data_IF_713583385413
#
_entry.id   IF_713583385413
#
_cell.length_a   1.000
_cell.length_b   1.000
_cell.length_c   1.000
_cell.angle_alpha   90.00
_cell.angle_beta   90.00
_cell.angle_gamma   90.00
#
_symmetry.space_group_name_H-M   'P 1'
#
loop_
_entity.id
_entity.type
_entity.pdbx_description
1 polymer ?
#
# COMPACT_ATOMS: atom_id res chain seq x y z
N UNK A 1 -23.04 -3.49 -4.00
CA UNK A 1 -22.44 -4.47 -4.44
C UNK A 1 -23.11 -4.84 -5.69
N UNK A 2 -24.10 -3.98 -6.45
CA UNK A 2 -24.17 -3.96 -8.31
C UNK A 2 -23.27 -3.04 -8.91
N UNK A 3 -22.76 -2.15 -8.32
CA UNK A 3 -21.60 -1.40 -8.10
C UNK A 3 -19.90 -2.14 -8.80
N UNK A 4 -19.94 -3.33 -7.44
CA UNK A 4 -18.36 -4.41 -7.90
C UNK A 4 -18.79 -4.96 -8.72
N UNK A 5 -20.20 -5.46 -8.99
CA UNK A 5 -19.98 -6.41 -10.05
C UNK A 5 -20.67 -6.01 -11.53
N UNK A 6 -20.14 -4.59 -11.90
CA UNK A 6 -20.04 -4.34 -13.19
C UNK A 6 -19.29 -4.82 -14.43
N UNK A 7 -19.51 -4.75 -15.45
CA UNK A 7 -18.86 -4.49 -16.32
C UNK A 7 -17.34 -4.36 -16.31
N UNK A 8 -16.18 -5.05 -16.98
CA UNK A 8 -14.54 -4.64 -16.68
C UNK A 8 -14.45 -5.60 -15.33
N UNK A 9 -15.79 -5.92 -13.94
CA UNK A 9 -15.02 -5.85 -13.24
C UNK A 9 -15.75 -7.65 -12.19
N UNK A 10 -14.34 -8.35 -12.37
CA UNK A 10 -14.98 -9.59 -11.82
C UNK A 10 -14.70 -10.13 -10.62
N UNK A 11 -15.44 -11.32 -9.69
CA UNK A 11 -15.34 -11.50 -8.51
C UNK A 11 -15.04 -13.45 -8.37
N UNK A 12 -14.30 -13.70 -7.68
CA UNK A 12 -13.59 -14.64 -7.89
C UNK A 12 -14.25 -15.36 -6.11
N UNK A 13 -15.31 -16.23 -5.80
CA UNK A 13 -15.24 -16.81 -4.60
C UNK A 13 -14.63 -18.44 -4.59
N UNK A 14 -13.47 -18.58 -3.60
CA UNK A 14 -13.04 -19.71 -3.66
C UNK A 14 -13.39 -20.51 -2.26
N UNK A 15 -14.19 -21.37 -2.53
CA UNK A 15 -15.24 -22.31 -1.40
C UNK A 15 -14.31 -23.69 -1.41
N UNK A 16 -14.44 -24.06 0.08
CA UNK A 16 -14.23 -25.52 0.39
C UNK A 16 -15.23 -26.34 -0.46
N UNK A 17 -14.43 -27.48 -0.75
CA UNK A 17 -15.56 -28.54 -1.24
C UNK A 17 -16.89 -29.08 -0.10
N UNK A 18 -16.33 -28.74 1.12
CA UNK A 18 -17.25 -29.24 2.14
C UNK A 18 -18.05 -28.14 3.08
N UNK A 19 -17.84 -27.03 2.20
CA UNK A 19 -18.25 -25.33 2.82
C UNK A 19 -18.62 -24.99 1.64
N UNK A 20 -19.14 -25.40 0.95
CA UNK A 20 -20.04 -24.82 -0.49
C UNK A 20 -20.46 -23.55 -0.33
N UNK A 21 -21.13 -22.82 0.77
CA UNK A 21 -22.23 -21.70 0.86
C UNK A 21 -21.06 -20.90 1.59
N UNK A 22 -19.94 -21.21 2.08
CA UNK A 22 -19.35 -19.72 2.91
C UNK A 22 -17.44 -19.42 1.68
N UNK A 23 -17.62 -18.38 1.38
CA UNK A 23 -16.57 -17.98 0.64
C UNK A 23 -15.22 -18.11 1.08
N UNK A 24 -13.85 -18.95 1.28
CA UNK A 24 -12.79 -18.83 2.03
C UNK A 24 -12.19 -17.77 1.32
N UNK A 25 -12.47 -16.86 0.40
CA UNK A 25 -11.73 -15.54 -0.53
C UNK A 25 -12.98 -15.18 -1.31
N UNK A 26 -13.02 -13.51 -1.21
CA UNK A 26 -13.34 -12.63 -2.37
C UNK A 26 -11.90 -12.45 -3.32
N UNK A 27 -11.90 -12.55 -4.29
CA UNK A 27 -11.28 -11.92 -5.55
C UNK A 27 -11.78 -11.18 -6.01
N UNK A 28 -11.26 -9.58 -6.36
CA UNK A 28 -12.03 -8.95 -7.28
C UNK A 28 -10.79 -7.94 -8.20
N UNK A 29 -11.11 -8.30 -9.43
CA UNK A 29 -10.45 -8.10 -10.20
C UNK A 29 -10.84 -6.64 -11.38
N UNK A 30 -9.81 -6.05 -11.62
CA UNK A 30 -10.79 -5.16 -12.31
C UNK A 30 -9.18 -5.20 -13.77
N UNK A 31 -9.63 -5.52 -14.93
CA UNK A 31 -9.16 -5.88 -15.94
C UNK A 31 -9.53 -4.17 -17.12
N UNK A 32 -8.22 -3.66 -17.06
CA UNK A 32 -8.10 -2.37 -17.96
C UNK A 32 -8.91 -2.03 -19.11
N UNK A 33 -10.02 -2.17 -18.86
CA UNK A 33 -10.51 -1.44 -20.51
C UNK A 33 -11.99 -1.64 -20.18
N UNK A 34 -12.54 -0.68 -20.29
CA UNK A 34 -14.24 -0.74 -20.27
C UNK A 34 -15.03 -1.28 -21.32
N UNK A 35 -14.72 -2.56 -21.80
CA UNK A 35 -15.38 -3.32 -22.90
C UNK A 35 -15.70 -4.94 -22.26
N UNK A 36 -16.75 -5.34 -22.20
CA UNK A 36 -16.55 -6.67 -21.90
C UNK A 36 -15.40 -7.51 -22.52
N UNK A 37 -13.97 -8.18 -22.30
CA UNK A 37 -13.41 -9.19 -22.70
C UNK A 37 -13.46 -10.23 -23.37
N UNK A 38 -13.32 -10.88 -24.66
CA UNK A 38 -13.65 -12.07 -24.77
C UNK A 38 -12.91 -13.22 -23.94
N UNK A 39 -12.92 -14.64 -24.25
CA UNK A 39 -12.43 -15.38 -23.78
C UNK A 39 -10.75 -15.41 -24.13
N UNK A 40 -10.37 -15.05 -25.28
CA UNK A 40 -8.85 -15.11 -25.61
C UNK A 40 -8.26 -14.15 -25.47
N UNK A 41 -8.78 -13.06 -25.06
CA UNK A 41 -8.40 -11.55 -24.01
C UNK A 41 -7.97 -11.95 -22.64
N UNK A 42 -8.65 -12.57 -22.27
CA UNK A 42 -8.39 -13.29 -20.63
C UNK A 42 -7.10 -14.25 -20.78
N UNK A 43 -6.58 -15.04 -21.75
CA UNK A 43 -5.83 -15.81 -21.81
C UNK A 43 -4.79 -15.15 -22.21
N UNK A 44 -4.42 -14.00 -22.70
CA UNK A 44 -3.68 -13.19 -22.80
C UNK A 44 -3.13 -12.13 -22.28
N UNK A 45 -4.03 -12.00 -20.69
CA UNK A 45 -3.75 -10.97 -20.28
C UNK A 45 -2.52 -11.48 -19.17
N UNK A 46 -1.87 -9.91 -18.70
CA UNK A 46 -0.59 -10.09 -18.20
C UNK A 46 -0.74 -10.09 -16.87
N UNK A 47 -1.49 -9.24 -16.30
CA UNK A 47 -2.03 -8.45 -14.52
C UNK A 47 -3.35 -8.84 -14.46
N UNK A 48 -3.19 -9.71 -13.03
CA UNK A 48 -4.89 -9.44 -12.43
C UNK A 48 -4.73 -8.06 -11.10
N UNK A 49 -5.20 -7.77 -11.23
CA UNK A 49 -5.47 -7.00 -10.02
C UNK A 49 -6.28 -7.00 -8.72
N UNK A 50 -5.99 -7.20 -7.26
CA UNK A 50 -7.01 -7.87 -6.36
C UNK A 50 -6.92 -6.39 -5.32
N UNK A 51 -8.22 -6.50 -5.54
CA UNK A 51 -8.59 -5.32 -4.11
C UNK A 51 -8.65 -6.16 -2.77
N UNK A 52 -9.29 -7.48 -2.31
CA UNK A 52 -9.55 -7.68 -1.21
C UNK A 52 -8.60 -9.29 -1.15
N UNK A 53 -8.11 -9.30 0.05
CA UNK A 53 -7.73 -10.92 -0.09
C UNK A 53 -7.90 -11.51 1.13
N UNK A 54 -8.54 -12.60 1.50
CA UNK A 54 -8.51 -13.45 2.75
C UNK A 54 -7.79 -14.20 2.72
N UNK A 55 -6.90 -14.91 1.75
CA UNK A 55 -6.28 -16.14 1.73
C UNK A 55 -5.25 -15.99 0.92
N UNK A 56 -4.16 -16.99 0.31
CA UNK A 56 -3.15 -16.98 -0.43
C UNK A 56 -3.48 -17.09 -1.77
N UNK A 57 -2.47 -16.22 -2.34
CA UNK A 57 -2.62 -16.45 -3.66
C UNK A 57 -2.72 -16.96 -4.57
N UNK A 58 -1.56 -18.17 -4.20
CA UNK A 58 -1.22 -19.92 -4.88
C UNK A 58 -2.39 -20.25 -5.40
N UNK A 59 -3.51 -19.97 -5.21
CA UNK A 59 -4.90 -20.97 -6.04
C UNK A 59 -4.89 -20.15 -7.02
N UNK A 60 -4.75 -18.96 -7.37
CA UNK A 60 -5.61 -18.24 -8.21
C UNK A 60 -4.36 -18.53 -9.46
N UNK A 61 -3.34 -19.24 -9.46
CA UNK A 61 -2.41 -19.26 -10.74
C UNK A 61 -2.77 -20.63 -11.78
N UNK A 62 -3.69 -21.94 -10.85
CA UNK A 62 -4.12 -22.81 -11.55
C UNK A 62 -5.07 -22.42 -12.71
N UNK A 63 -5.74 -21.07 -12.91
CA UNK A 63 -7.14 -20.96 -13.89
C UNK A 63 -6.08 -20.13 -14.65
N UNK A 64 -4.86 -19.76 -14.64
CA UNK A 64 -4.16 -18.94 -15.31
C UNK A 64 -3.21 -18.71 -15.91
N UNK A 65 -2.73 -20.05 -16.42
CA UNK A 65 -1.35 -20.48 -16.98
C UNK A 65 -0.26 -19.42 -17.32
N UNK A 66 -0.48 -17.93 -18.42
CA UNK A 66 0.10 -17.53 -18.71
C UNK A 66 0.10 -16.13 -17.65
N UNK A 67 -0.12 -15.74 -16.55
CA UNK A 67 -0.33 -14.99 -15.41
C UNK A 67 0.98 -15.07 -14.56
N UNK A 68 1.97 -14.18 -14.79
CA UNK A 68 3.41 -13.97 -14.09
C UNK A 68 3.42 -13.26 -13.37
N UNK A 69 2.75 -12.61 -12.85
CA UNK A 69 2.29 -11.78 -11.90
C UNK A 69 1.19 -11.45 -11.43
N UNK A 70 0.87 -11.46 -9.88
CA UNK A 70 -0.27 -10.82 -9.58
C UNK A 70 -0.25 -9.33 -8.56
N UNK A 71 -1.02 -8.92 -8.94
CA UNK A 71 -0.64 -7.49 -8.15
C UNK A 71 -2.09 -7.41 -7.09
N UNK A 72 -1.70 -6.57 -5.71
CA UNK A 72 -3.01 -5.98 -5.21
C UNK A 72 -3.28 -4.59 -5.16
N UNK A 73 -4.26 -4.18 -4.79
CA UNK A 73 -4.32 -2.41 -4.08
C UNK A 73 -4.91 -2.41 -2.88
N UNK A 74 -4.19 -2.59 -1.44
CA UNK A 74 -4.17 -2.87 -0.27
C UNK A 74 -3.94 -1.18 0.33
N UNK A 75 -5.01 -1.63 1.85
CA UNK A 75 -4.77 -0.27 2.46
C UNK A 75 -3.52 -0.53 3.45
N UNK A 76 -3.38 1.01 3.63
CA UNK A 76 -2.29 1.09 4.86
C UNK A 76 -2.53 1.47 6.29
N UNK A 77 -3.83 0.75 7.08
CA UNK A 77 -4.48 0.91 8.26
C UNK A 77 -4.08 1.52 9.46
N UNK A 78 -2.36 1.70 9.36
CA UNK A 78 -2.21 2.23 10.70
C UNK A 78 -0.96 3.43 10.30
N UNK A 79 -0.85 4.13 9.00
CA UNK A 79 0.06 4.96 8.93
C UNK A 79 -0.36 5.97 9.48
N UNK A 80 -1.24 7.05 9.58
CA UNK A 80 -1.57 8.20 10.21
C UNK A 80 -1.48 7.85 11.56
N UNK A 81 -2.02 6.82 12.32
CA UNK A 81 -1.39 6.46 14.02
C UNK A 81 -0.37 6.02 13.67
N UNK A 82 0.51 5.79 13.16
CA UNK A 82 2.49 5.37 13.43
C UNK A 82 2.70 6.91 13.38
N UNK A 83 2.31 8.21 12.22
CA UNK A 83 3.38 9.53 12.06
C UNK A 83 2.64 10.06 12.70
N UNK A 84 1.94 10.16 13.25
CA UNK A 84 1.33 11.18 15.01
C UNK A 84 1.95 10.77 16.23
N UNK A 85 2.37 9.15 16.18
CA UNK A 85 3.57 9.12 17.11
C UNK A 85 5.25 9.08 17.03
N UNK A 86 5.36 9.24 15.81
CA UNK A 86 6.67 9.40 15.12
C UNK A 86 6.93 11.34 14.77
N UNK A 87 5.76 11.43 14.89
CA UNK A 87 6.40 13.26 14.84
C UNK A 87 6.36 14.19 16.24
N UNK A 88 7.62 13.89 17.10
CA UNK A 88 8.15 14.92 17.87
C UNK A 88 9.56 15.02 17.25
N UNK A 89 9.40 16.74 18.46
CA UNK A 89 10.67 17.60 17.98
C UNK A 89 12.16 16.76 17.31
N UNK A 90 12.32 15.45 18.78
CA UNK A 90 13.70 15.13 18.22
C UNK A 90 14.20 13.85 17.12
N UNK A 91 13.31 14.20 16.33
CA UNK A 91 12.67 13.22 14.76
C UNK A 91 13.46 14.22 13.92
N UNK A 92 13.63 14.99 13.86
CA UNK A 92 13.93 16.05 12.84
C UNK A 92 15.39 15.93 12.97
N UNK A 93 16.46 15.09 13.65
CA UNK A 93 17.68 14.80 13.32
C UNK A 93 17.75 13.59 12.89
N UNK A 94 16.92 12.35 12.43
CA UNK A 94 17.04 11.33 12.41
C UNK A 94 17.06 11.60 10.36
N UNK A 95 18.15 10.83 9.94
CA UNK A 95 18.36 11.08 8.87
C UNK A 95 17.43 10.21 7.62
N UNK A 96 16.76 9.07 8.21
CA UNK A 96 15.89 8.33 7.83
C UNK A 96 14.96 8.69 7.74
N UNK A 97 14.31 10.04 8.54
CA UNK A 97 13.33 10.95 8.55
C UNK A 97 13.10 12.57 7.82
N UNK A 98 14.13 12.77 7.55
CA UNK A 98 14.32 13.91 7.11
C UNK A 98 13.56 14.51 5.71
N UNK A 99 12.99 15.62 6.04
CA UNK A 99 12.70 16.15 4.37
C UNK A 99 13.35 17.32 3.99
N UNK A 100 13.21 17.24 2.79
CA UNK A 100 14.11 18.75 2.02
C UNK A 100 13.72 20.25 2.52
N UNK A 101 14.09 21.08 2.29
CA UNK A 101 14.17 22.34 3.24
C UNK A 101 13.20 23.36 2.13
N UNK A 102 12.52 22.98 1.33
CA UNK A 102 11.36 23.40 0.11
C UNK A 102 10.11 22.87 0.47
N UNK A 103 10.07 21.27 1.30
CA UNK A 103 9.50 20.73 2.08
C UNK A 103 8.68 21.53 2.93
N UNK A 104 10.11 21.53 3.89
CA UNK A 104 9.87 22.65 5.41
C UNK A 104 8.91 23.65 4.95
N UNK A 105 9.56 24.49 4.22
CA UNK A 105 8.70 25.52 3.73
C UNK A 105 7.40 25.74 3.29
N UNK A 106 6.97 24.12 2.74
CA UNK A 106 5.64 24.32 1.80
C UNK A 106 4.98 23.72 3.76
N UNK A 107 5.15 23.08 4.32
CA UNK A 107 4.64 23.28 5.79
C UNK A 107 3.91 24.29 6.40
N UNK A 108 5.49 24.99 6.70
CA UNK A 108 5.24 26.20 7.56
C UNK A 108 4.14 27.36 6.61
N UNK A 109 4.20 27.19 5.28
CA UNK A 109 3.40 28.16 4.53
C UNK A 109 1.75 27.84 5.23
N UNK A 110 1.78 26.27 5.24
CA UNK A 110 0.32 25.85 5.89
C UNK A 110 -0.37 25.76 7.01
N UNK A 111 1.07 25.57 8.18
CA UNK A 111 0.86 25.79 9.79
C UNK A 111 1.98 26.63 9.84
N UNK A 112 2.21 28.34 9.71
CA UNK A 112 3.09 29.36 10.46
C UNK A 112 3.47 29.40 11.60
N UNK A 113 2.66 28.83 12.44
CA UNK A 113 3.32 28.82 13.96
C UNK A 113 3.84 27.58 14.79
N UNK A 114 3.64 26.77 13.83
CA UNK A 114 4.74 25.28 13.88
C UNK A 114 6.45 26.08 13.82
N UNK A 115 7.52 25.62 15.27
CA UNK A 115 8.74 25.87 14.95
C UNK A 115 9.75 24.43 13.96
N UNK A 116 8.88 23.50 13.93
CA UNK A 116 9.83 22.67 13.14
C UNK A 116 8.69 22.16 12.04
N UNK A 117 8.98 21.29 11.08
CA UNK A 117 8.40 20.30 10.35
C UNK A 117 7.66 19.29 10.82
N UNK A 118 7.80 18.85 11.80
CA UNK A 118 7.63 17.49 12.29
C UNK A 118 5.97 18.07 13.12
N UNK A 119 6.61 19.03 13.92
CA UNK A 119 5.02 19.82 14.93
C UNK A 119 4.07 20.37 13.27
N UNK A 120 4.11 21.16 13.01
CA UNK A 120 3.82 21.76 11.68
C UNK A 120 2.52 20.23 10.80
N UNK A 121 3.40 19.43 10.40
CA UNK A 121 2.48 18.42 9.80
C UNK A 121 1.63 17.55 10.94
N UNK A 122 2.51 17.42 11.96
CA UNK A 122 1.48 17.12 13.24
C UNK A 122 0.28 17.70 13.55
N UNK A 123 0.44 18.92 13.26
CA UNK A 123 -0.84 20.17 13.28
C UNK A 123 -1.81 19.54 12.07
N UNK A 124 -1.26 19.64 11.02
CA UNK A 124 -1.86 19.60 9.55
C UNK A 124 -2.79 18.24 9.91
N UNK A 125 -2.40 17.15 10.32
CA UNK A 125 -3.16 15.77 10.73
C UNK A 125 -4.06 15.56 11.75
N UNK A 126 -3.72 16.53 12.97
CA UNK A 126 -5.20 16.73 14.02
C UNK A 126 -5.94 17.66 13.38
N UNK A 127 -5.66 19.06 12.38
CA UNK A 127 -6.77 19.53 12.04
C UNK A 127 -8.15 18.90 10.91
N UNK A 128 -9.21 18.47 11.21
CA UNK A 128 -9.96 17.97 10.55
C UNK A 128 -9.74 18.71 9.31
N UNK A 129 -10.55 19.79 8.86
CA UNK A 129 -10.48 20.79 7.76
C UNK A 129 -9.50 20.74 7.11
N UNK A 130 -8.29 20.36 7.58
CA UNK A 130 -7.07 20.31 6.51
C UNK A 130 -6.57 19.31 6.32
N UNK A 131 -6.59 18.25 7.27
CA UNK A 131 -6.94 16.93 7.11
C UNK A 131 -7.44 15.79 5.52
N UNK A 132 -8.76 16.83 5.52
CA UNK A 132 -9.86 16.33 4.45
C UNK A 132 -9.28 17.21 2.88
N UNK A 133 -8.96 18.31 3.37
CA UNK A 133 -8.82 18.78 2.07
C UNK A 133 -7.31 18.32 1.11
N UNK A 134 -8.12 17.84 0.19
CA UNK A 134 -6.83 17.50 -1.13
C UNK A 134 -6.19 18.38 -1.61
N UNK A 135 -6.41 19.22 -2.00
CA UNK A 135 -5.62 20.59 -1.95
C UNK A 135 -4.22 20.68 -0.83
N UNK A 136 -4.71 21.27 -0.15
CA UNK A 136 -3.91 20.98 0.88
C UNK A 136 -2.69 19.95 1.26
N UNK A 137 -3.33 18.45 1.05
CA UNK A 137 -2.32 17.50 1.19
C UNK A 137 -1.94 17.20 -0.52
N UNK A 138 -1.81 17.77 -1.57
CA UNK A 138 -1.17 17.86 -2.87
C UNK A 138 -0.25 18.40 -2.63
N UNK A 139 -0.31 19.67 -1.58
CA UNK A 139 1.20 20.45 -1.63
C UNK A 139 2.39 19.93 -1.14
N UNK A 140 1.90 18.75 0.50
CA UNK A 140 3.00 17.77 1.26
C UNK A 140 2.73 16.83 0.24
N UNK A 141 2.32 16.08 -1.00
CA UNK A 141 2.72 15.11 -1.24
C UNK A 141 3.70 14.67 -1.10
N UNK A 142 4.84 14.57 -1.75
CA UNK A 142 6.02 14.04 -1.68
C UNK A 142 6.75 14.13 -0.55
N UNK A 143 6.47 14.79 0.55
CA UNK A 143 6.34 13.99 2.56
C UNK A 143 6.01 12.88 2.29
N UNK A 144 4.28 13.21 2.30
CA UNK A 144 3.62 11.85 2.53
C UNK A 144 3.97 10.57 1.68
N UNK A 145 4.43 10.53 0.51
CA UNK A 145 4.66 9.69 -0.11
C UNK A 145 6.38 9.10 0.36
N UNK A 146 6.81 10.08 0.84
CA UNK A 146 8.64 9.70 1.36
C UNK A 146 7.97 8.71 2.09
N UNK A 147 7.64 9.16 3.61
CA UNK A 147 7.32 8.62 4.66
C UNK A 147 6.43 7.67 4.72
N UNK A 148 5.56 7.29 3.29
CA UNK A 148 4.66 6.25 2.94
C UNK A 148 5.64 5.25 3.20
N UNK A 149 6.79 5.18 2.07
CA UNK A 149 7.83 4.39 2.03
C UNK A 149 8.73 4.05 2.82
N UNK A 150 8.81 5.10 3.81
CA UNK A 150 9.54 4.53 4.39
C UNK A 150 8.66 3.21 6.07
N UNK A 151 7.71 3.87 6.38
CA UNK A 151 6.62 2.82 6.52
C UNK A 151 6.26 1.76 6.62
N UNK A 152 6.19 1.30 5.13
CA UNK A 152 6.25 0.04 4.54
C UNK A 152 7.37 -1.06 4.32
N UNK A 153 8.52 -0.34 4.10
CA UNK A 153 9.91 -0.63 3.92
C UNK A 153 10.98 -0.76 4.87
N UNK A 154 10.65 -0.14 5.73
CA UNK A 154 11.74 0.16 7.17
C UNK A 154 10.82 0.18 8.56
N UNK A 155 9.69 0.35 8.59
CA UNK A 155 9.33 -0.07 10.33
C UNK A 155 9.15 -1.45 10.63
N UNK A 156 9.65 -1.54 11.21
CA UNK A 156 8.89 -3.21 12.21
C UNK A 156 8.64 -2.28 13.45
N UNK A 157 7.45 -4.02 14.29
CA UNK A 157 7.05 -4.01 14.98
C UNK A 157 8.13 -4.35 16.42
N UNK A 158 8.40 -3.11 17.02
CA UNK A 158 9.04 -3.24 18.20
C UNK A 158 10.81 -3.82 17.60
N UNK A 159 11.39 -4.61 18.90
CA UNK A 159 12.43 -5.25 18.47
C UNK A 159 12.40 -6.55 17.43
N UNK A 160 11.47 -6.54 16.85
CA UNK A 160 11.48 -7.52 15.55
C UNK A 160 11.58 -7.84 14.48
N UNK A 161 12.01 -8.66 13.46
CA UNK A 161 11.31 -8.42 12.04
C UNK A 161 10.20 -8.21 11.41
N UNK A 162 9.15 -8.20 11.88
CA UNK A 162 8.57 -7.65 11.18
C UNK A 162 7.89 -6.73 10.77
N UNK A 163 7.30 -6.66 9.62
CA UNK A 163 6.94 -5.11 9.30
C UNK A 163 5.75 -4.63 9.96
N UNK A 164 5.95 -3.78 10.44
CA UNK A 164 5.40 -2.89 11.35
C UNK A 164 3.31 -2.75 10.96
N UNK A 165 3.01 -2.94 9.55
CA UNK A 165 2.05 -2.89 9.08
C UNK A 165 1.12 -3.68 8.86
N UNK A 166 0.27 -4.43 9.61
CA UNK A 166 -0.75 -5.50 9.75
C UNK A 166 -0.28 -5.81 8.27
N UNK A 167 -1.20 -5.35 7.08
CA UNK A 167 -1.09 -6.13 5.84
C UNK A 167 -0.25 -6.23 5.19
N UNK A 168 0.83 -5.25 5.23
CA UNK A 168 2.01 -5.65 4.82
C UNK A 168 2.51 -6.98 5.11
N UNK A 169 2.90 -7.14 5.97
CA UNK A 169 3.31 -8.22 6.81
C UNK A 169 2.32 -9.40 6.28
N UNK A 170 1.39 -9.37 6.15
CA UNK A 170 0.60 -10.47 5.43
C UNK A 170 1.31 -10.29 3.94
N UNK A 171 0.56 -9.83 2.90
CA UNK A 171 1.88 -9.41 2.11
C UNK A 171 2.90 -10.11 2.20
N UNK A 172 3.85 -9.77 2.57
CA UNK A 172 5.08 -10.24 2.63
C UNK A 172 5.25 -11.44 3.00
N UNK A 173 4.50 -11.78 4.18
CA UNK A 173 4.47 -13.36 4.63
C UNK A 173 4.41 -14.44 3.43
N UNK A 174 3.16 -13.82 2.28
CA UNK A 174 2.81 -14.65 1.19
C UNK A 174 3.77 -14.68 0.15
N UNK A 175 4.90 -14.25 0.50
CA UNK A 175 6.21 -13.98 -0.48
C UNK A 175 5.41 -12.59 -1.72
N UNK A 176 5.06 -11.75 -1.30
CA UNK A 176 4.62 -10.73 -2.20
C UNK A 176 6.02 -9.77 -1.88
N UNK A 177 6.08 -8.86 -3.27
CA UNK A 177 7.12 -7.57 -3.14
C UNK A 177 6.21 -6.43 -3.21
N UNK A 178 6.70 -5.14 -2.67
CA UNK A 178 6.25 -4.07 -2.45
C UNK A 178 6.76 -3.45 -3.84
N UNK A 179 5.46 -3.05 -4.36
CA UNK A 179 5.55 -2.18 -5.94
C UNK A 179 5.28 -0.96 -6.00
N UNK A 180 4.63 -0.21 -5.43
CA UNK A 180 4.14 1.05 -5.36
C UNK A 180 2.98 1.47 -4.22
N UNK A 181 3.67 2.76 -3.98
CA UNK A 181 2.96 3.49 -3.07
C UNK A 181 1.95 3.80 -3.65
N UNK A 182 0.15 4.06 -3.47
CA UNK A 182 -0.26 4.69 -4.51
C UNK A 182 -1.25 6.33 -3.83
N UNK A 183 -0.74 7.66 -4.47
CA UNK A 183 -1.43 8.31 -3.68
C UNK A 183 -2.70 8.60 -3.87
N UNK A 184 -3.37 8.80 -2.78
CA UNK A 184 -5.12 9.33 -3.05
C UNK A 184 -5.90 8.19 -3.35
N UNK A 185 -5.46 6.86 -3.56
CA UNK A 185 -6.05 5.96 -4.00
C UNK A 185 -7.57 5.20 -3.15
N UNK A 186 -7.14 5.81 -2.20
CA UNK A 186 -8.52 5.47 -1.47
C UNK A 186 -8.82 7.18 -0.42
N UNK A 187 -10.03 7.94 -1.07
CA UNK A 187 -10.01 9.44 -1.22
C UNK A 187 -11.51 9.42 -0.17
N UNK A 188 -11.39 8.26 0.55
CA UNK A 188 -12.83 8.19 1.08
C UNK A 188 -12.81 8.29 2.75
N UNK A 189 -13.55 9.02 3.21
CA UNK A 189 -13.11 9.52 4.84
C UNK A 189 -12.31 8.38 5.81
N UNK A 190 -12.58 7.42 6.10
CA UNK A 190 -11.77 5.91 6.28
C UNK A 190 -10.27 5.79 5.69
N UNK A 191 -10.05 6.14 4.43
CA UNK A 191 -8.61 6.07 3.43
C UNK A 191 -7.73 7.13 4.20
N UNK A 192 -8.40 8.66 4.01
CA UNK A 192 -8.08 9.98 4.41
C UNK A 192 -7.80 9.67 5.95
N UNK A 193 -8.52 9.15 6.83
CA UNK A 193 -8.33 8.97 8.31
C UNK A 193 -6.83 8.00 8.56
N UNK A 194 -7.20 6.42 7.88
CA UNK A 194 -6.08 5.65 8.07
C UNK A 194 -4.76 6.06 7.49
N UNK A 195 -4.82 6.41 6.22
CA UNK A 195 -3.65 6.37 5.57
C UNK A 195 -3.47 7.94 4.33
N UNK A 196 -3.97 9.01 5.03
CA UNK A 196 -4.32 9.89 3.79
C UNK A 196 -4.58 9.61 2.38
N UNK A 197 -4.96 8.71 2.53
CA UNK A 197 -5.94 8.30 1.05
C UNK A 197 -4.33 7.07 0.29
N UNK A 198 -3.42 7.12 0.75
CA UNK A 198 -2.38 6.32 0.65
C UNK A 198 -3.15 4.35 0.26
N UNK A 199 -2.69 4.00 -0.58
CA UNK A 199 -2.93 2.63 -0.55
C UNK A 199 -1.36 1.79 -1.60
N UNK A 200 -1.14 0.71 -1.05
CA UNK A 200 0.07 0.16 -1.29
C UNK A 200 -0.09 -1.32 -2.29
N UNK A 201 0.45 -1.63 -3.64
CA UNK A 201 0.60 -2.14 -4.37
C UNK A 201 1.15 -3.68 -3.89
N UNK A 202 0.95 -4.56 -3.31
CA UNK A 202 1.74 -5.93 -3.15
C UNK A 202 2.07 -6.78 -4.62
N UNK A 203 3.09 -6.69 -5.53
CA UNK A 203 3.02 -7.79 -6.62
C UNK A 203 3.81 -9.68 -6.26
N UNK A 204 2.70 -10.80 -6.36
CA UNK A 204 2.87 -11.74 -6.54
C UNK A 204 3.31 -12.16 -7.81
N UNK A 205 5.20 -12.02 -7.71
CA UNK A 205 5.70 -12.87 -9.05
C UNK A 205 5.79 -14.32 -8.95
N UNK A 206 5.31 -15.29 -9.36
CA UNK A 206 5.23 -16.27 -9.50
C UNK A 206 6.03 -17.26 -8.89
N UNK A 207 7.54 -16.59 -9.78
CA UNK A 207 8.83 -17.22 -9.77
C UNK A 207 10.11 -16.83 -8.90
N UNK A 208 9.47 -15.49 -7.70
CA UNK A 208 9.63 -15.11 -6.75
C UNK A 208 9.17 -15.59 -5.39
N UNK A 209 8.04 -15.84 -5.43
CA UNK A 209 7.08 -16.07 -4.20
C UNK A 209 8.13 -16.52 -3.02
N UNK A 210 8.49 -17.84 -3.57
CA UNK A 210 9.25 -18.88 -2.82
C UNK A 210 10.39 -17.65 -1.62
N UNK A 211 11.30 -17.43 -2.50
CA UNK A 211 12.40 -16.41 -2.26
C UNK A 211 12.12 -15.11 -1.79
N UNK A 212 11.44 -14.79 -1.98
CA UNK A 212 10.48 -13.46 -1.21
C UNK A 212 9.81 -13.75 0.25
N UNK A 213 9.16 -14.97 0.28
CA UNK A 213 8.72 -15.49 1.81
C UNK A 213 10.20 -15.86 2.25
N UNK A 214 10.86 -16.31 2.17
CA UNK A 214 12.04 -17.15 2.83
C UNK A 214 12.74 -15.64 3.39
N UNK A 215 13.18 -14.84 2.19
CA UNK A 215 13.90 -13.56 2.72
C UNK A 215 13.14 -12.69 3.29
N UNK A 216 11.96 -12.53 3.78
CA UNK A 216 11.13 -12.20 4.63
C UNK A 216 10.99 -12.77 5.82
N UNK A 217 11.06 -13.95 6.08
CA UNK A 217 10.27 -14.48 7.28
C UNK A 217 11.83 -14.72 7.99
N UNK A 218 13.13 -14.98 7.25
CA UNK A 218 14.19 -15.47 8.26
C UNK A 218 15.37 -14.06 8.26
N UNK A 219 15.29 -13.28 7.24
CA UNK A 219 15.96 -11.92 7.06
C UNK A 219 15.07 -10.44 7.29
N UNK A 220 13.43 -10.95 7.28
CA UNK A 220 13.12 -9.35 7.42
C UNK A 220 13.05 -8.89 6.48
N UNK A 221 13.83 -9.30 5.39
CA UNK A 221 13.87 -8.57 4.08
C UNK A 221 12.61 -8.25 3.04
N UNK A 222 12.60 -6.62 2.55
CA UNK A 222 11.18 -6.49 1.95
C UNK A 222 12.05 -6.67 0.68
N UNK A 223 11.36 -6.93 0.06
CA UNK A 223 11.79 -7.66 -1.86
C UNK A 223 10.79 -6.09 -2.47
N UNK A 224 10.97 -5.40 -3.04
CA UNK A 224 11.36 -4.27 -4.30
C UNK A 224 10.69 -4.49 -5.50
N UNK A 225 9.91 -4.71 -6.16
CA UNK A 225 9.34 -4.74 -7.79
C UNK A 225 9.40 -3.72 -8.44
N UNK A 226 8.85 -2.66 -7.57
CA UNK A 226 8.79 -1.10 -8.01
C UNK A 226 10.21 -0.87 -8.54
N UNK A 227 9.99 0.03 -9.50
CA UNK A 227 11.03 1.17 -9.85
C UNK A 227 10.88 3.03 -9.33
N UNK A 228 9.80 2.99 -8.48
CA UNK A 228 9.87 4.31 -8.18
C UNK A 228 11.12 5.14 -7.39
N UNK A 229 10.83 6.00 -7.99
CA UNK A 229 12.22 7.00 -7.42
C UNK A 229 12.09 7.03 -5.19
N UNK A 230 10.73 7.03 -5.23
CA UNK A 230 10.74 7.29 -3.93
C UNK A 230 11.44 5.97 -2.93
N UNK A 231 11.69 4.70 -3.71
CA UNK A 231 12.53 3.67 -3.08
C UNK A 231 13.95 3.73 -3.25
N UNK A 232 14.24 4.68 -4.25
CA UNK A 232 15.83 4.76 -4.52
C UNK A 232 16.20 6.03 -3.37
N UNK A 233 14.90 7.02 -3.11
CA UNK A 233 15.54 8.30 -1.91
C UNK A 233 15.60 7.44 -0.57
N UNK A 234 15.80 6.12 -0.04
CA UNK A 234 15.51 5.37 1.02
C UNK A 234 16.43 4.51 0.73
N UNK A 235 17.76 4.73 1.07
CA UNK A 235 19.04 4.24 1.44
C UNK A 235 18.55 2.79 1.53
N UNK A 236 18.80 1.86 0.91
CA UNK A 236 19.15 0.56 1.57
C UNK A 236 20.02 -0.55 1.31
#
# INVERSE_FOLDING_TARGET
>A
MKRRLGPGRRCFGFFHKNASLEPLVFVWEILSTSTPFSEDELKNAKVAIFYSINSQPGIAGNEFPNLGTFCTLSPMPLFTTWLKKWLTPDICENPDMRITEEEEKVIAGIVPEAKVWTEGLRRILEDREIAKNVETLNQIRSVILKLGARYILKEKRGETKIAFDPVANFHLKNGASVHCINWMADPSSRGIRNSLGLMCNYNYITDAIEKNNAGYLNEGKIAISGTDLIYKSLDF
#
